data_IF_667991943989
#
_entry.id   IF_667991943989
#
_cell.length_a   1.000
_cell.length_b   1.000
_cell.length_c   1.000
_cell.angle_alpha   90.00
_cell.angle_beta   90.00
_cell.angle_gamma   90.00
#
_symmetry.space_group_name_H-M   'P 1'
#
loop_
_entity.id
_entity.type
_entity.pdbx_description
1 polymer ?
#
# COMPACT_ATOMS: atom_id res chain seq x y z
N UNK A 1 -61.46 -21.77 -17.43
CA UNK A 1 -61.85 -21.00 -16.50
C UNK A 1 -61.27 -20.17 -15.88
N UNK A 2 -60.81 -18.92 -15.33
CA UNK A 2 -60.02 -17.69 -14.83
C UNK A 2 -60.39 -17.56 -13.48
N UNK A 3 -60.25 -17.81 -12.49
CA UNK A 3 -60.26 -18.20 -11.31
C UNK A 3 -59.96 -16.28 -10.93
N UNK A 4 -60.34 -15.41 -10.75
CA UNK A 4 -60.11 -14.37 -10.25
C UNK A 4 -60.04 -14.42 -8.69
N UNK A 5 -58.90 -13.22 -7.81
CA UNK A 5 -58.78 -12.93 -6.50
C UNK A 5 -60.08 -12.21 -5.95
N UNK A 6 -60.18 -12.66 -4.55
CA UNK A 6 -61.59 -11.86 -4.50
C UNK A 6 -60.66 -10.51 -3.25
N UNK A 7 -62.06 -9.45 -3.35
CA UNK A 7 -61.11 -8.52 -2.70
C UNK A 7 -60.60 -8.34 -1.22
N UNK A 8 -61.25 -9.47 -0.61
CA UNK A 8 -61.05 -9.80 0.69
C UNK A 8 -59.60 -10.04 1.09
N UNK A 9 -58.91 -10.91 -0.32
CA UNK A 9 -57.78 -11.32 -0.48
C UNK A 9 -56.52 -10.55 -0.80
N UNK A 10 -57.14 -9.59 -1.51
CA UNK A 10 -55.93 -8.55 -1.73
C UNK A 10 -56.16 -7.77 -0.30
N UNK A 11 -56.64 -7.56 -0.12
CA UNK A 11 -56.88 -6.42 1.38
C UNK A 11 -55.91 -7.23 2.49
N UNK A 12 -55.89 -8.48 2.90
CA UNK A 12 -55.53 -9.33 4.00
C UNK A 12 -53.91 -9.18 2.94
N UNK A 13 -53.77 -9.11 1.85
CA UNK A 13 -51.77 -9.59 1.80
C UNK A 13 -51.39 -8.00 1.79
N UNK A 14 -52.06 -6.79 1.70
CA UNK A 14 -51.61 -5.54 1.54
C UNK A 14 -51.12 -5.48 3.24
N UNK A 15 -52.37 -5.74 4.18
CA UNK A 15 -52.14 -5.43 5.43
C UNK A 15 -51.24 -6.54 6.45
N UNK A 16 -50.74 -7.95 5.26
CA UNK A 16 -49.54 -8.35 6.08
C UNK A 16 -48.42 -8.02 5.65
N UNK A 17 -48.11 -7.64 4.37
CA UNK A 17 -47.06 -6.52 3.73
C UNK A 17 -46.84 -5.14 4.35
N UNK A 18 -47.75 -4.57 4.67
CA UNK A 18 -47.34 -3.37 5.90
C UNK A 18 -46.71 -3.82 6.53
N UNK A 19 -47.27 -4.70 7.59
CA UNK A 19 -46.67 -5.41 8.90
C UNK A 19 -45.03 -5.86 8.85
N UNK A 20 -44.90 -6.51 7.93
CA UNK A 20 -43.46 -7.35 7.56
C UNK A 20 -42.48 -5.93 6.80
N UNK A 21 -42.73 -5.46 6.37
CA UNK A 21 -41.78 -3.59 5.49
C UNK A 21 -41.30 -3.20 7.18
N UNK A 22 -42.82 -3.03 8.31
CA UNK A 22 -42.50 -2.31 9.34
C UNK A 22 -41.25 -2.78 10.44
N UNK A 23 -41.58 -4.30 10.22
CA UNK A 23 -40.14 -5.24 10.85
C UNK A 23 -39.11 -5.02 10.70
N UNK A 24 -38.94 -4.96 9.08
CA UNK A 24 -37.60 -4.83 8.33
C UNK A 24 -36.67 -3.75 8.58
N UNK A 25 -37.06 -2.48 8.37
CA UNK A 25 -36.63 -1.34 8.40
C UNK A 25 -36.19 -1.39 9.88
N UNK A 26 -36.48 -1.81 11.01
CA UNK A 26 -35.44 -1.74 12.44
C UNK A 26 -34.55 -2.53 12.61
N UNK A 27 -34.59 -3.62 11.79
CA UNK A 27 -33.48 -4.44 11.75
C UNK A 27 -32.34 -3.89 10.79
N UNK A 28 -32.78 -3.32 9.84
CA UNK A 28 -31.69 -2.82 8.93
C UNK A 28 -30.91 -1.69 8.86
N UNK A 29 -31.39 -0.93 9.98
CA UNK A 29 -30.56 0.49 10.24
C UNK A 29 -29.37 -0.20 11.39
N UNK A 30 -29.98 -0.68 12.37
CA UNK A 30 -28.79 -2.09 12.94
C UNK A 30 -27.90 -2.79 12.56
N UNK A 31 -28.19 -3.28 11.27
CA UNK A 31 -26.99 -4.11 10.38
C UNK A 31 -26.10 -3.01 9.64
N UNK A 32 -26.59 -1.55 8.98
CA UNK A 32 -26.13 -0.50 8.40
C UNK A 32 -24.94 -0.16 8.94
N UNK A 33 -25.06 0.22 10.71
CA UNK A 33 -24.86 1.19 11.17
C UNK A 33 -23.53 0.18 11.98
N UNK A 34 -23.27 -1.36 11.81
CA UNK A 34 -22.75 -2.14 12.11
C UNK A 34 -21.63 -2.59 10.97
N UNK A 35 -22.45 -2.80 9.70
CA UNK A 35 -21.56 -2.62 8.56
C UNK A 35 -20.35 -1.44 8.44
N UNK A 36 -20.74 -0.16 8.60
CA UNK A 36 -20.63 1.24 8.34
C UNK A 36 -19.20 0.91 9.87
N UNK A 37 -19.17 0.64 10.77
CA UNK A 37 -18.13 0.73 11.64
C UNK A 37 -16.88 -0.81 11.12
N UNK A 38 -17.44 -1.78 10.53
CA UNK A 38 -16.44 -2.94 9.90
C UNK A 38 -16.06 -2.48 9.12
N UNK A 39 -16.39 -1.55 8.17
CA UNK A 39 -16.02 -0.93 7.01
C UNK A 39 -14.79 0.24 7.20
N UNK A 40 -15.59 0.82 7.80
CA UNK A 40 -14.17 1.68 8.54
C UNK A 40 -12.96 1.28 9.03
N UNK A 41 -12.99 0.19 9.75
CA UNK A 41 -11.80 -0.72 10.41
C UNK A 41 -11.31 -1.48 9.43
N UNK A 42 -11.96 -2.20 8.55
CA UNK A 42 -11.16 -2.50 7.24
C UNK A 42 -10.33 -1.80 6.41
N UNK A 43 -10.39 -0.53 5.92
CA UNK A 43 -10.56 1.02 5.37
C UNK A 43 -9.19 0.70 6.14
N UNK A 44 -9.01 1.57 7.73
CA UNK A 44 -7.94 1.48 8.43
C UNK A 44 -6.93 0.41 8.11
N UNK A 45 -7.17 -0.93 8.18
CA UNK A 45 -6.65 -1.88 8.61
C UNK A 45 -5.73 -2.22 6.89
N UNK A 46 -6.40 -1.86 5.71
CA UNK A 46 -5.80 -1.79 4.76
C UNK A 46 -4.46 -0.95 4.49
N UNK A 47 -5.00 0.82 4.73
CA UNK A 47 -4.19 1.84 4.30
C UNK A 47 -3.36 1.54 5.14
N UNK A 48 -3.22 1.32 6.91
CA UNK A 48 -2.03 0.94 7.68
C UNK A 48 -0.93 -0.08 7.15
N UNK A 49 -1.72 -1.37 6.73
CA UNK A 49 -0.71 -2.56 5.57
C UNK A 49 0.12 -2.11 4.31
N UNK A 50 -0.74 -1.33 3.94
CA UNK A 50 0.02 -0.28 2.77
C UNK A 50 0.81 0.54 2.82
N UNK A 51 0.67 1.55 4.24
CA UNK A 51 1.81 1.73 4.42
C UNK A 51 3.26 1.46 5.32
N UNK A 52 2.89 0.44 5.82
CA UNK A 52 3.82 -0.44 6.17
C UNK A 52 4.70 -1.56 4.89
N UNK A 53 3.56 -1.69 3.93
CA UNK A 53 4.17 -2.53 2.26
C UNK A 53 5.31 -1.34 2.09
N UNK A 54 4.99 -0.12 1.51
CA UNK A 54 5.76 0.81 0.82
C UNK A 54 6.69 1.44 1.90
N UNK A 55 6.53 1.08 3.50
CA UNK A 55 8.27 1.16 4.12
C UNK A 55 8.72 0.25 3.82
N UNK A 56 8.42 -1.28 3.93
CA UNK A 56 9.55 -1.93 4.27
C UNK A 56 10.02 -2.27 2.74
N UNK A 57 9.42 -1.99 1.63
CA UNK A 57 9.69 -2.14 0.58
C UNK A 57 11.08 -0.83 -0.02
N UNK A 58 10.98 -0.25 0.48
CA UNK A 58 11.65 1.26 0.43
C UNK A 58 11.00 2.33 -0.47
N UNK A 59 9.50 1.86 -0.87
CA UNK A 59 8.86 2.93 -2.14
C UNK A 59 9.06 3.89 -2.03
N UNK A 60 9.98 4.93 -2.36
CA UNK A 60 9.56 6.58 -2.10
C UNK A 60 8.70 7.05 -3.25
N UNK A 61 7.82 7.26 -2.58
CA UNK A 61 7.16 8.48 -3.03
C UNK A 61 8.21 9.68 -3.67
N UNK A 62 7.10 10.62 -5.30
CA UNK A 62 8.11 11.35 -5.77
C UNK A 62 8.33 12.50 -5.16
N UNK A 63 7.70 12.72 -3.91
CA UNK A 63 8.23 14.27 -2.86
C UNK A 63 9.69 13.79 -2.28
N UNK A 64 9.87 12.64 -2.28
CA UNK A 64 11.12 12.22 -1.76
C UNK A 64 12.40 11.69 -2.41
N UNK A 65 11.82 12.42 -4.10
CA UNK A 65 12.92 12.15 -4.63
C UNK A 65 14.69 13.17 -4.35
N UNK A 66 15.80 12.10 -4.75
CA UNK A 66 17.19 13.21 -4.33
C UNK A 66 17.40 12.65 -2.51
N UNK A 67 16.14 12.21 -1.37
CA UNK A 67 16.21 12.20 -0.40
C UNK A 67 16.75 10.50 0.09
N UNK A 68 16.91 10.15 1.39
CA UNK A 68 16.94 9.24 1.92
C UNK A 68 15.07 8.41 2.35
N UNK A 69 14.72 7.73 2.78
CA UNK A 69 13.17 7.65 3.32
C UNK A 69 13.48 7.11 4.38
N UNK A 70 13.21 7.99 5.66
CA UNK A 70 13.05 7.76 6.93
C UNK A 70 11.95 6.58 7.01
N UNK A 71 10.86 7.05 7.04
CA UNK A 71 9.34 5.72 6.72
C UNK A 71 7.93 6.58 6.42
N UNK A 72 7.33 5.78 7.17
CA UNK A 72 6.19 6.05 6.83
C UNK A 72 5.81 6.52 7.98
N UNK A 73 4.96 8.19 8.46
CA UNK A 73 4.75 8.27 9.64
C UNK A 73 2.99 8.35 9.85
N UNK A 74 2.41 7.53 10.90
CA UNK A 74 1.01 7.40 11.03
C UNK A 74 0.40 8.49 11.95
N UNK A 75 -0.77 9.19 11.71
CA UNK A 75 -1.06 10.29 12.80
C UNK A 75 -2.85 10.20 13.31
N UNK A 76 -3.02 9.87 14.26
CA UNK A 76 -4.68 10.04 15.22
C UNK A 76 -4.71 10.92 15.18
N UNK A 77 -6.41 10.97 15.06
CA UNK A 77 -7.23 12.11 15.05
C UNK A 77 -8.58 11.79 15.94
N UNK A 78 -9.50 12.06 16.48
CA UNK A 78 -10.66 11.29 16.99
C UNK A 78 -11.24 10.76 15.47
N UNK A 79 -11.98 11.77 14.53
CA UNK A 79 -12.34 11.40 13.39
C UNK A 79 -11.72 11.28 12.30
N UNK A 80 -10.29 11.05 12.59
CA UNK A 80 -9.68 11.13 11.10
C UNK A 80 -7.84 10.53 11.27
N UNK A 81 -7.43 10.07 10.37
CA UNK A 81 -5.66 9.62 10.39
C UNK A 81 -5.16 10.01 9.14
N UNK A 82 -4.04 10.43 9.49
CA UNK A 82 -3.19 10.77 8.00
C UNK A 82 -1.68 9.85 8.57
N UNK A 83 -1.25 9.61 6.76
CA UNK A 83 -0.11 8.61 6.67
C UNK A 83 0.69 9.47 5.66
N UNK A 84 1.77 10.44 5.96
CA UNK A 84 3.00 10.40 5.30
C UNK A 84 3.77 10.26 5.03
N UNK A 85 4.98 10.19 4.46
CA UNK A 85 6.04 9.49 3.75
C UNK A 85 6.90 10.62 4.92
N UNK A 86 8.08 10.44 5.64
CA UNK A 86 9.21 11.22 5.71
C UNK A 86 10.75 10.76 5.27
N UNK A 87 11.44 11.88 4.74
CA UNK A 87 12.56 12.01 4.07
C UNK A 87 13.31 12.87 4.82
N UNK A 88 15.04 12.38 4.45
CA UNK A 88 16.19 12.79 5.52
C UNK A 88 16.87 14.16 5.25
N UNK A 89 16.54 14.39 4.22
CA UNK A 89 17.05 15.78 3.70
C UNK A 89 16.33 17.17 4.79
N UNK A 90 15.36 17.08 4.85
CA UNK A 90 14.75 18.34 5.77
C UNK A 90 14.07 18.06 7.05
N UNK A 91 14.22 16.64 7.36
CA UNK A 91 13.44 16.42 8.73
C UNK A 91 11.95 16.54 8.73
N UNK A 92 12.05 17.17 7.51
CA UNK A 92 9.87 17.51 7.29
C UNK A 92 9.46 16.26 6.71
N UNK A 93 7.87 16.39 6.81
CA UNK A 93 7.08 16.05 6.69
C UNK A 93 7.05 16.67 4.78
N UNK A 94 7.89 15.60 4.01
CA UNK A 94 7.42 15.69 3.09
C UNK A 94 6.44 14.57 1.35
N UNK A 95 5.59 14.92 1.40
CA UNK A 95 4.80 14.36 0.42
C UNK A 95 3.12 14.64 0.30
N UNK A 96 2.83 13.89 -0.46
CA UNK A 96 1.24 13.55 -0.67
C UNK A 96 0.41 13.22 0.67
N UNK A 97 0.02 13.93 1.46
CA UNK A 97 -0.34 13.11 2.48
C UNK A 97 -1.90 12.86 2.33
N UNK A 98 -1.66 11.14 2.64
CA UNK A 98 -3.43 10.42 3.20
C UNK A 98 -4.05 10.71 3.83
N UNK A 99 -4.79 12.03 3.74
CA UNK A 99 -5.76 12.14 4.87
C UNK A 99 -7.08 11.43 4.67
N UNK A 100 -7.35 10.66 5.73
CA UNK A 100 -8.65 9.71 5.91
C UNK A 100 -9.33 10.16 7.12
N UNK A 101 -10.47 10.84 6.23
CA UNK A 101 -11.45 11.28 7.86
C UNK A 101 -12.77 10.01 7.41
N UNK A 102 -13.09 9.76 8.83
CA UNK A 102 -14.04 8.74 9.12
C UNK A 102 -15.47 8.68 8.66
N UNK A 103 -16.20 8.25 8.35
CA UNK A 103 -17.66 8.30 8.02
C UNK A 103 -18.58 9.11 9.34
N UNK A 104 -18.91 9.79 9.12
CA UNK A 104 -20.10 10.43 9.99
C UNK A 104 -20.51 9.48 11.03
N UNK A 105 -20.22 9.70 12.35
CA UNK A 105 -20.66 9.22 13.47
C UNK A 105 -20.01 8.26 13.63
N UNK A 106 -18.90 7.90 13.18
CA UNK A 106 -17.62 7.33 13.59
C UNK A 106 -16.18 7.65 14.10
N UNK A 107 -15.43 7.34 14.94
CA UNK A 107 -14.49 7.59 15.92
C UNK A 107 -13.57 6.97 16.47
N UNK A 108 -12.71 7.24 16.93
CA UNK A 108 -11.72 6.34 17.71
C UNK A 108 -11.73 6.84 19.17
N UNK A 109 -12.03 6.11 19.89
CA UNK A 109 -12.17 6.14 21.50
C UNK A 109 -12.21 4.62 22.45
N UNK A 110 -10.89 4.98 22.73
CA UNK A 110 -10.15 6.22 23.35
C UNK A 110 -9.43 6.35 21.77
N UNK A 111 -8.88 7.82 21.74
CA UNK A 111 -7.83 8.39 20.28
C UNK A 111 -6.74 7.35 21.12
N UNK A 112 -6.32 6.26 19.99
CA UNK A 112 -5.09 5.93 19.98
C UNK A 112 -3.90 6.66 21.28
N UNK A 113 -3.42 6.17 21.57
CA UNK A 113 -2.22 6.29 22.30
C UNK A 113 -0.81 5.30 22.72
N UNK A 114 0.59 5.96 22.31
CA UNK A 114 0.41 7.02 21.08
C UNK A 114 -0.07 7.83 20.21
N UNK A 115 -0.09 8.71 19.83
CA UNK A 115 -1.20 9.74 18.66
C UNK A 115 -0.96 9.22 17.46
N UNK A 116 0.99 8.99 17.73
CA UNK A 116 1.82 8.92 16.37
C UNK A 116 2.44 7.76 16.20
N UNK A 117 3.02 7.17 15.66
CA UNK A 117 3.69 6.30 15.40
C UNK A 117 4.17 6.10 13.98
N UNK A 118 5.81 5.72 13.45
CA UNK A 118 6.39 5.70 11.94
C UNK A 118 6.68 3.90 11.84
N UNK A 119 6.31 3.53 10.54
CA UNK A 119 7.10 2.79 10.23
C UNK A 119 8.61 2.66 9.08
N UNK A 120 9.26 1.98 9.78
CA UNK A 120 10.45 2.32 9.48
C UNK A 120 11.05 1.60 7.85
N UNK A 121 11.29 1.65 6.85
CA UNK A 121 12.27 0.57 5.71
C UNK A 121 13.11 -0.38 6.54
N UNK A 122 12.99 -1.66 5.61
CA UNK A 122 13.84 -2.84 5.40
C UNK A 122 13.59 -3.30 7.12
N UNK A 123 14.27 -3.61 7.84
CA UNK A 123 14.13 -4.62 9.29
C UNK A 123 13.77 -4.01 10.38
N UNK A 124 14.13 -2.29 10.30
CA UNK A 124 13.86 -1.44 11.01
C UNK A 124 12.75 -1.14 12.05
N UNK A 125 11.67 -2.25 11.49
CA UNK A 125 10.57 -2.22 12.21
C UNK A 125 9.23 -1.47 12.29
N UNK A 126 9.11 -0.87 13.31
CA UNK A 126 7.80 0.14 13.85
C UNK A 126 8.75 0.64 15.18
N UNK A 127 8.47 1.97 15.14
CA UNK A 127 8.19 3.08 16.35
C UNK A 127 7.28 2.42 17.53
N UNK A 128 7.21 2.74 18.36
CA UNK A 128 6.39 2.88 19.76
C UNK A 128 5.16 3.33 19.25
N UNK A 129 4.04 2.47 19.55
CA UNK A 129 2.85 3.04 19.27
C UNK A 129 1.56 2.59 19.41
N UNK A 130 0.31 2.83 18.80
CA UNK A 130 -0.76 1.71 20.14
C UNK A 130 -0.58 0.46 19.73
N UNK A 131 -0.62 -0.78 21.11
CA UNK A 131 -1.23 -1.26 20.87
C UNK A 131 -2.19 -2.09 20.36
N UNK A 132 -3.64 -1.40 20.39
CA UNK A 132 -4.78 -1.57 19.57
C UNK A 132 -5.14 -0.33 19.05
N UNK A 133 -5.93 -0.33 18.55
CA UNK A 133 -7.17 0.78 17.86
C UNK A 133 -8.61 0.27 17.66
N UNK A 134 -9.37 1.22 18.40
CA UNK A 134 -10.69 1.13 18.32
C UNK A 134 -11.57 1.75 17.64
N UNK A 135 -12.35 1.53 16.56
CA UNK A 135 -12.99 2.15 15.80
C UNK A 135 -14.69 2.01 16.53
N UNK A 136 -15.30 3.19 16.88
CA UNK A 136 -16.35 2.67 16.81
C UNK A 136 -17.94 3.35 16.77
N UNK A 137 -19.15 3.28 16.41
CA UNK A 137 -20.05 4.47 16.80
C UNK A 137 -21.09 5.05 18.25
N UNK A 138 -20.21 4.45 18.88
CA UNK A 138 -20.89 4.48 20.12
C UNK A 138 -22.02 3.55 20.70
N UNK A 139 -22.10 2.82 19.80
CA UNK A 139 -23.26 1.20 19.77
C UNK A 139 -22.30 0.24 19.58
N UNK A 140 -21.57 0.40 18.28
CA UNK A 140 -20.76 -0.48 18.17
C UNK A 140 -19.52 -0.29 17.66
N UNK A 141 -18.73 -1.36 18.20
CA UNK A 141 -16.70 -1.19 18.57
C UNK A 141 -16.09 -2.61 17.72
N UNK A 142 -15.58 -2.09 17.01
CA UNK A 142 -14.29 -3.25 16.13
C UNK A 142 -12.87 -2.73 16.16
N UNK A 143 -12.16 -3.67 17.07
CA UNK A 143 -10.80 -3.33 17.83
C UNK A 143 -10.03 -3.94 16.89
N UNK A 144 -9.16 -3.13 16.15
CA UNK A 144 -7.53 -4.07 15.51
C UNK A 144 -6.50 -4.20 16.71
N UNK A 145 -5.65 -5.62 16.69
CA UNK A 145 -4.50 -4.81 17.23
C UNK A 145 -3.64 -4.73 16.50
N UNK A 146 -2.65 -3.69 16.67
CA UNK A 146 -1.48 -3.15 15.89
C UNK A 146 -0.31 -4.47 16.08
N UNK A 147 0.18 -4.99 15.48
CA UNK A 147 1.91 -5.90 15.62
C UNK A 147 2.99 -4.47 15.41
N UNK A 148 3.09 -3.93 16.16
CA UNK A 148 4.14 -2.79 16.74
C UNK A 148 5.13 -3.64 17.32
N UNK A 149 5.81 -4.21 17.49
CA UNK A 149 6.87 -4.44 17.93
C UNK A 149 8.39 -4.08 17.83
N UNK A 150 8.65 -2.80 18.61
CA UNK A 150 9.77 -1.87 18.30
C UNK A 150 10.99 -2.89 17.96
N UNK A 151 11.43 -2.20 16.48
CA UNK A 151 12.61 -2.90 15.62
C UNK A 151 13.52 -2.39 16.95
N UNK A 152 14.74 -3.16 16.91
CA UNK A 152 16.20 -3.30 17.09
C UNK A 152 16.48 -1.83 16.95
N UNK A 153 17.08 -1.04 17.92
CA UNK A 153 17.36 0.26 17.44
C UNK A 153 18.68 0.41 16.40
N UNK A 154 18.32 1.24 15.73
CA UNK A 154 19.71 1.76 14.96
C UNK A 154 21.01 1.63 15.41
N UNK A 155 21.82 -0.06 15.96
CA UNK A 155 23.15 0.10 16.10
C UNK A 155 23.87 1.15 15.06
N UNK A 156 24.61 1.96 15.64
CA UNK A 156 25.37 2.36 14.57
C UNK A 156 26.48 1.71 13.65
N UNK A 157 26.64 1.63 12.60
CA UNK A 157 26.83 0.73 11.97
C UNK A 157 28.61 0.64 12.47
N UNK A 158 29.82 0.12 12.70
CA UNK A 158 30.79 0.39 13.31
C UNK A 158 31.38 0.76 11.90
N UNK A 159 31.72 2.07 11.90
CA UNK A 159 32.71 2.79 10.77
C UNK A 159 34.02 1.45 10.16
N UNK A 160 33.94 1.29 9.08
CA UNK A 160 34.97 -0.06 8.74
C UNK A 160 36.13 0.35 8.80
N UNK A 161 36.80 0.27 10.20
CA UNK A 161 38.17 0.08 10.49
C UNK A 161 39.01 -0.02 9.54
N UNK A 162 39.85 1.01 9.03
CA UNK A 162 40.43 0.15 7.77
C UNK A 162 41.78 -0.65 7.91
N UNK A 163 41.73 -2.09 7.78
CA UNK A 163 42.03 -3.19 8.40
C UNK A 163 43.50 -2.75 6.90
N UNK A 164 44.62 -2.47 7.44
CA UNK A 164 45.99 -2.32 6.76
C UNK A 164 46.48 -3.79 6.01
N UNK A 165 45.89 -4.18 4.85
CA UNK A 165 46.06 -5.74 4.31
C UNK A 165 47.80 -5.19 4.07
N UNK A 166 48.45 -6.08 4.93
CA UNK A 166 49.94 -6.43 4.24
C UNK A 166 50.48 -6.70 2.65
N UNK A 167 51.08 -6.09 2.21
CA UNK A 167 51.25 -6.98 0.97
C UNK A 167 52.20 -8.10 0.96
N UNK A 168 51.65 -9.54 -0.34
CA UNK A 168 52.16 -10.13 -0.70
C UNK A 168 53.53 -9.70 -1.13
N UNK A 169 54.49 -10.72 -0.98
CA UNK A 169 55.93 -10.79 -1.23
C UNK A 169 55.67 -10.90 -3.06
N UNK A 170 56.39 -10.73 -4.21
CA UNK A 170 56.39 -11.27 -5.36
C UNK A 170 57.26 -12.34 -5.37
N UNK A 171 56.35 -13.23 -5.92
CA UNK A 171 56.90 -14.38 -6.67
C UNK A 171 57.13 -14.69 -8.23
N UNK A 172 58.36 -15.05 -8.89
CA UNK A 172 57.89 -14.95 -10.70
C UNK A 172 57.02 -15.96 -10.97
N UNK A 173 56.62 -15.07 -12.18
CA UNK A 173 55.68 -15.87 -13.31
C UNK A 173 56.18 -16.93 -14.12
N UNK A 174 55.51 -18.06 -14.37
CA UNK A 174 55.60 -18.75 -15.76
C UNK A 174 54.27 -18.01 -16.99
N UNK A 175 55.36 -17.84 -17.89
CA UNK A 175 53.97 -17.06 -18.71
C UNK A 175 53.37 -18.14 -19.43
N UNK A 176 51.79 -17.78 -19.52
CA UNK A 176 50.52 -18.60 -20.07
C UNK A 176 50.54 -17.38 -21.57
N UNK A 177 50.22 -18.34 -22.40
CA UNK A 177 49.75 -18.34 -24.30
C UNK A 177 48.76 -17.76 -24.28
N UNK A 178 48.77 -16.20 -25.31
CA UNK A 178 47.54 -15.40 -25.22
C UNK A 178 46.34 -16.68 -26.03
N UNK A 179 44.96 -16.58 -25.36
CA UNK A 179 43.58 -17.02 -26.13
C UNK A 179 42.77 -15.33 -26.19
N UNK A 180 42.47 -15.42 -27.52
CA UNK A 180 41.78 -13.79 -28.18
C UNK A 180 40.01 -14.33 -27.24
N UNK A 181 39.97 -13.17 -26.09
CA UNK A 181 38.75 -12.71 -25.50
C UNK A 181 37.70 -12.34 -26.68
N UNK A 182 36.80 -13.06 -26.67
CA UNK A 182 35.52 -12.55 -27.26
C UNK A 182 35.36 -10.94 -27.01
N UNK A 183 35.06 -10.01 -28.00
CA UNK A 183 34.80 -8.54 -27.19
C UNK A 183 33.06 -8.63 -26.98
N UNK A 184 32.63 -8.54 -26.31
CA UNK A 184 30.93 -8.12 -26.21
C UNK A 184 30.91 -7.24 -25.78
N UNK A 185 30.47 -6.06 -26.70
CA UNK A 185 29.69 -4.75 -26.94
C UNK A 185 28.95 -4.61 -25.75
N UNK A 186 28.93 -3.25 -24.87
CA UNK A 186 27.58 -3.06 -24.24
C UNK A 186 26.39 -2.11 -25.22
N UNK A 187 25.58 -3.57 -25.22
CA UNK A 187 24.14 -3.41 -25.67
C UNK A 187 23.43 -2.01 -25.19
N UNK A 188 23.28 -0.84 -25.85
CA UNK A 188 22.80 0.64 -24.95
C UNK A 188 21.77 0.38 -24.86
N UNK A 189 21.07 0.12 -23.36
CA UNK A 189 19.67 -0.10 -23.40
C UNK A 189 18.51 1.51 -23.92
N UNK A 190 19.16 2.42 -24.41
CA UNK A 190 18.75 4.04 -25.18
C UNK A 190 17.97 3.37 -26.20
N UNK A 191 18.36 2.83 -26.84
CA UNK A 191 17.69 2.75 -28.67
C UNK A 191 16.23 2.00 -28.49
N UNK A 192 15.77 1.16 -27.53
CA UNK A 192 14.95 0.18 -27.73
C UNK A 192 13.48 1.13 -27.18
N UNK A 193 13.39 2.27 -26.19
CA UNK A 193 12.80 2.71 -25.65
C UNK A 193 12.22 4.15 -26.41
N UNK A 194 13.46 4.47 -27.29
CA UNK A 194 13.03 5.42 -28.03
C UNK A 194 12.17 5.33 -29.60
N UNK A 195 12.24 4.14 -29.67
CA UNK A 195 11.31 3.52 -30.90
C UNK A 195 10.24 3.40 -30.60
N UNK A 196 9.24 3.41 -29.10
CA UNK A 196 7.73 3.06 -28.89
C UNK A 196 7.68 4.66 -27.84
N UNK A 197 8.35 4.77 -27.12
CA UNK A 197 8.06 6.51 -26.59
C UNK A 197 9.17 7.29 -26.95
N UNK A 198 8.42 8.51 -27.25
CA UNK A 198 9.10 10.00 -27.71
C UNK A 198 9.97 10.26 -25.97
N UNK A 199 10.76 11.26 -26.38
CA UNK A 199 11.45 11.94 -25.16
C UNK A 199 10.72 12.25 -23.98
N UNK A 200 9.58 12.34 -23.60
CA UNK A 200 9.05 12.69 -22.27
C UNK A 200 7.58 11.46 -22.05
N UNK A 201 8.35 10.85 -22.00
CA UNK A 201 7.50 9.40 -20.66
C UNK A 201 5.84 9.56 -21.24
N UNK A 202 5.16 9.74 -21.99
CA UNK A 202 3.68 9.39 -22.24
C UNK A 202 3.44 8.91 -22.91
N UNK A 203 2.17 8.00 -22.56
CA UNK A 203 1.56 6.96 -23.69
C UNK A 203 1.16 7.61 -24.65
N UNK A 204 1.44 7.53 -26.25
CA UNK A 204 0.79 7.95 -27.41
C UNK A 204 -0.87 7.95 -27.44
N UNK A 205 -1.31 6.96 -26.79
CA UNK A 205 -2.66 6.55 -27.56
C UNK A 205 -3.65 6.49 -26.07
N UNK A 206 -4.30 7.11 -25.41
CA UNK A 206 -5.31 6.76 -24.08
C UNK A 206 -6.38 6.69 -24.80
N UNK A 207 -6.91 6.67 -26.22
CA UNK A 207 -8.25 6.04 -26.24
C UNK A 207 -8.63 4.66 -26.67
N UNK A 208 -7.95 3.85 -26.41
CA UNK A 208 -8.46 2.81 -27.08
C UNK A 208 -8.33 1.65 -26.24
N UNK A 209 -8.41 1.78 -24.67
CA UNK A 209 -8.84 0.54 -23.86
C UNK A 209 -10.33 0.66 -22.73
N UNK A 210 -10.84 -0.26 -23.27
CA UNK A 210 -12.37 -0.61 -22.48
C UNK A 210 -12.24 -2.07 -21.93
N UNK A 211 -12.63 -2.17 -20.51
CA UNK A 211 -12.76 -3.43 -19.68
C UNK A 211 -13.54 -4.59 -20.29
N UNK A 212 -12.86 -5.51 -20.13
CA UNK A 212 -11.98 -6.17 -19.27
C UNK A 212 -11.43 -7.19 -19.56
N UNK A 213 -10.05 -6.87 -19.95
CA UNK A 213 -8.57 -7.85 -19.83
C UNK A 213 -7.50 -7.67 -19.55
N UNK A 214 -7.50 -7.68 -17.92
CA UNK A 214 -6.05 -6.97 -17.18
C UNK A 214 -5.33 -8.37 -16.52
N UNK A 215 -4.23 -9.25 -17.22
CA UNK A 215 -3.53 -9.98 -16.41
C UNK A 215 -2.22 -9.35 -16.27
N UNK A 216 -1.78 -9.21 -14.94
CA UNK A 216 -0.16 -8.51 -14.33
C UNK A 216 0.27 -10.38 -14.44
N UNK A 217 1.74 -10.36 -15.23
CA UNK A 217 2.75 -11.12 -15.41
C UNK A 217 3.34 -10.47 -14.46
N UNK A 218 4.05 -11.80 -13.58
CA UNK A 218 4.93 -11.25 -12.91
C UNK A 218 6.44 -11.02 -13.27
N UNK A 219 7.56 -10.53 -12.25
CA UNK A 219 9.19 -10.12 -13.05
C UNK A 219 9.47 -11.04 -13.80
N UNK A 220 10.14 -10.42 -14.99
CA UNK A 220 10.65 -11.40 -16.00
C UNK A 220 12.10 -11.43 -15.59
N UNK A 221 12.37 -12.65 -15.92
CA UNK A 221 14.01 -13.23 -15.54
C UNK A 221 15.46 -12.66 -16.28
N UNK A 222 15.27 -10.88 -16.53
CA UNK A 222 16.42 -10.54 -17.44
C UNK A 222 16.73 -8.80 -16.67
N UNK A 223 16.97 -9.44 -15.73
CA UNK A 223 18.03 -8.14 -15.01
C UNK A 223 17.64 -6.83 -14.71
N UNK A 224 16.12 -6.31 -14.89
CA UNK A 224 15.72 -5.40 -14.67
C UNK A 224 14.70 -5.05 -13.80
N UNK A 225 15.33 -4.95 -12.37
CA UNK A 225 14.48 -4.32 -11.19
C UNK A 225 13.50 -3.41 -11.84
N UNK A 226 12.62 -3.20 -10.96
CA UNK A 226 11.28 -2.02 -10.78
C UNK A 226 10.33 -1.43 -11.63
N UNK A 227 10.61 -1.92 -12.94
CA UNK A 227 8.77 -1.31 -13.75
C UNK A 227 7.80 -2.58 -13.72
N UNK A 228 6.59 -2.05 -13.51
CA UNK A 228 5.44 -3.02 -13.70
C UNK A 228 4.98 -2.41 -14.72
N UNK A 229 4.86 -3.08 -15.99
CA UNK A 229 4.74 -2.92 -17.04
C UNK A 229 3.43 -3.49 -17.80
N UNK A 230 2.70 -2.60 -18.12
CA UNK A 230 1.33 -2.79 -18.86
C UNK A 230 1.32 -3.22 -20.19
N UNK A 231 1.32 -4.84 -20.54
CA UNK A 231 1.31 -5.23 -21.82
C UNK A 231 0.01 -5.26 -22.48
N UNK A 232 -0.88 -4.31 -23.48
CA UNK A 232 -1.83 -5.35 -24.00
C UNK A 232 -1.28 -6.38 -24.77
N UNK A 233 -2.26 -7.69 -24.82
CA UNK A 233 -1.76 -8.79 -25.23
C UNK A 233 -2.81 -8.93 -26.73
N UNK A 234 -2.28 -9.06 -28.17
CA UNK A 234 -2.50 -9.32 -29.26
C UNK A 234 -3.27 -10.71 -28.87
N UNK A 235 -4.37 -10.93 -28.53
CA UNK A 235 -5.33 -13.08 -28.92
C UNK A 235 -4.93 -13.10 -30.16
N UNK A 236 -4.71 -14.31 -30.76
CA UNK A 236 -4.35 -14.99 -32.25
C UNK A 236 -5.54 -14.91 -32.97
#
# INVERSE_FOLDING_TARGET
MKRGFTLIELIIVVVIMMLLLGLTLVSYTSYNDKQKVKQAATTLKSNLQMARTNASSGNKPVSCTGETLEGYKVSFTASSYTIVPRCSSSGEIIGEEIEVTLPVGISFSPVPTPQTFMYYPLTWGVSAGPSHVTVTNGVYSVTLALDITPGPAPTATPTPVSTVTATPTVTATPTATSTPTPTTEPIACNAYCSSIYGVNGACKNQSACTAPEFIVSGPGEHGCSLYQYCCCRELP
#
